data_IF_883087952269
#
_entry.id   IF_883087952269
#
_cell.length_a   1.000
_cell.length_b   1.000
_cell.length_c   1.000
_cell.angle_alpha   90.00
_cell.angle_beta   90.00
_cell.angle_gamma   90.00
#
_symmetry.space_group_name_H-M   'P 1'
#
loop_
_entity.id
_entity.type
_entity.pdbx_description
1 polymer ?
#
# COMPACT_ATOMS: atom_id res chain seq x y z
N UNK A 1 -32.39 40.96 -22.99
CA UNK A 1 -32.01 41.06 -21.76
C UNK A 1 -31.39 39.22 -22.26
N UNK A 2 -30.09 38.89 -22.15
CA UNK A 2 -28.94 39.50 -21.85
C UNK A 2 -28.06 39.23 -23.09
N UNK A 3 -26.92 40.53 -22.79
CA UNK A 3 -25.61 40.16 -23.23
C UNK A 3 -24.58 39.34 -23.10
N UNK A 4 -23.27 39.09 -23.82
CA UNK A 4 -22.15 38.30 -23.49
C UNK A 4 -22.42 37.13 -23.26
N UNK A 5 -21.36 36.08 -24.28
CA UNK A 5 -19.65 36.37 -24.18
C UNK A 5 -19.70 35.98 -25.41
N UNK A 6 -18.68 37.00 -26.25
CA UNK A 6 -18.11 36.39 -27.13
C UNK A 6 -17.49 37.57 -27.93
N UNK A 7 -16.68 37.91 -26.69
CA UNK A 7 -15.36 39.19 -26.85
C UNK A 7 -14.38 38.48 -26.06
N UNK A 8 -13.39 37.46 -25.84
CA UNK A 8 -11.63 37.45 -25.61
C UNK A 8 -11.41 36.04 -26.38
N UNK A 9 -10.86 36.46 -27.50
CA UNK A 9 -10.41 35.55 -28.97
C UNK A 9 -8.93 36.28 -29.31
N UNK A 10 -9.30 37.44 -28.60
CA UNK A 10 -8.15 38.39 -29.35
C UNK A 10 -6.54 38.89 -28.39
N UNK A 11 -6.09 37.65 -27.67
CA UNK A 11 -4.80 37.48 -26.73
C UNK A 11 -4.41 36.34 -27.23
N UNK A 12 -3.31 36.02 -28.25
CA UNK A 12 -3.11 34.81 -28.77
C UNK A 12 -2.42 34.00 -27.19
N UNK A 13 -2.73 33.59 -26.24
CA UNK A 13 -2.89 32.84 -25.45
C UNK A 13 -3.30 31.25 -25.61
N UNK A 14 -1.99 30.58 -25.76
CA UNK A 14 -2.20 28.53 -26.33
C UNK A 14 -3.11 28.04 -25.22
N UNK A 15 -4.41 27.76 -25.64
CA UNK A 15 -5.33 27.48 -24.95
C UNK A 15 -4.79 25.91 -25.35
N UNK A 16 -4.70 25.17 -24.01
CA UNK A 16 -4.18 24.15 -23.41
C UNK A 16 -4.65 23.02 -23.84
N UNK A 17 -4.61 21.67 -24.82
CA UNK A 17 -6.10 20.68 -24.89
C UNK A 17 -6.42 20.55 -23.87
N UNK A 18 -5.78 20.12 -22.68
CA UNK A 18 -6.85 19.70 -21.40
C UNK A 18 -8.14 20.07 -21.32
N UNK A 19 -8.27 21.51 -21.42
CA UNK A 19 -9.43 22.28 -21.60
C UNK A 19 -10.77 21.95 -22.21
N UNK A 20 -10.38 21.34 -23.25
CA UNK A 20 -11.15 21.48 -24.37
C UNK A 20 -11.93 20.00 -24.11
N UNK A 21 -11.76 19.04 -23.49
CA UNK A 21 -12.16 17.94 -22.76
C UNK A 21 -12.72 17.94 -22.02
N UNK A 22 -12.73 18.87 -20.92
CA UNK A 22 -13.27 19.02 -19.93
C UNK A 22 -14.80 19.45 -19.87
N UNK A 23 -14.60 20.76 -20.88
CA UNK A 23 -16.40 21.07 -21.49
C UNK A 23 -16.68 19.95 -21.98
N UNK A 24 -16.50 19.27 -22.97
CA UNK A 24 -17.09 18.07 -23.64
C UNK A 24 -17.31 17.07 -22.91
N UNK A 25 -16.90 16.88 -21.56
CA UNK A 25 -17.54 15.63 -20.52
C UNK A 25 -18.40 15.83 -19.58
N UNK A 26 -18.85 17.32 -19.12
CA UNK A 26 -19.77 18.28 -18.87
C UNK A 26 -20.86 18.31 -19.78
N UNK A 27 -20.66 18.55 -21.07
CA UNK A 27 -21.93 18.49 -21.74
C UNK A 27 -22.78 16.83 -21.89
N UNK A 28 -22.07 15.53 -21.66
CA UNK A 28 -22.51 14.60 -21.88
C UNK A 28 -22.69 13.92 -20.52
N UNK A 29 -23.01 14.52 -19.49
CA UNK A 29 -23.17 14.35 -17.89
C UNK A 29 -24.75 15.24 -17.85
N UNK A 30 -25.09 16.30 -18.27
CA UNK A 30 -26.10 16.92 -18.38
C UNK A 30 -27.20 16.24 -19.45
N UNK A 31 -26.50 15.23 -20.71
CA UNK A 31 -27.92 14.32 -21.57
C UNK A 31 -28.22 13.69 -21.16
N UNK A 32 -27.05 13.14 -20.06
CA UNK A 32 -27.60 11.78 -19.22
C UNK A 32 -28.32 11.60 -18.21
N UNK A 33 -28.73 12.98 -17.45
CA UNK A 33 -29.39 13.48 -16.23
C UNK A 33 -30.89 13.36 -17.31
N UNK A 34 -31.12 14.18 -18.20
CA UNK A 34 -32.05 14.03 -18.50
C UNK A 34 -32.89 13.03 -19.22
N UNK A 35 -32.12 11.87 -19.59
CA UNK A 35 -32.84 10.54 -20.39
C UNK A 35 -33.15 9.34 -19.50
N UNK A 36 -32.82 9.90 -18.10
CA UNK A 36 -32.83 8.80 -16.32
C UNK A 36 -34.44 9.59 -15.53
N UNK A 37 -34.70 10.54 -16.19
CA UNK A 37 -36.17 10.97 -15.97
C UNK A 37 -37.35 10.52 -16.64
N UNK A 38 -37.01 9.87 -17.80
CA UNK A 38 -38.34 9.58 -18.45
C UNK A 38 -38.98 7.81 -18.51
N UNK A 39 -37.93 6.85 -17.12
CA UNK A 39 -38.02 5.44 -17.06
C UNK A 39 -38.35 5.63 -15.83
N UNK A 40 -39.65 6.21 -15.15
CA UNK A 40 -40.12 5.80 -13.92
C UNK A 40 -42.19 5.74 -14.80
N UNK A 41 -42.23 4.16 -14.62
CA UNK A 41 -43.24 3.38 -15.19
C UNK A 41 -43.33 1.96 -15.14
N UNK A 42 -43.49 1.55 -14.35
CA UNK A 42 -44.34 -0.30 -14.01
C UNK A 42 -43.22 -1.05 -13.72
N UNK A 43 -43.66 -1.59 -12.66
CA UNK A 43 -43.24 -3.60 -11.99
C UNK A 43 -43.03 -3.49 -10.43
N UNK A 44 -44.17 -3.74 -10.07
CA UNK A 44 -44.21 -4.31 -8.62
C UNK A 44 -44.62 -5.43 -9.02
N UNK A 45 -43.22 -6.16 -8.21
CA UNK A 45 -43.73 -7.69 -7.83
C UNK A 45 -42.90 -8.34 -6.30
N UNK A 46 -43.93 -8.45 -4.99
CA UNK A 46 -43.14 -8.97 -4.47
C UNK A 46 -42.40 -10.42 -4.41
N UNK A 47 -41.70 -10.73 -4.16
CA UNK A 47 -40.90 -11.78 -3.37
C UNK A 47 -40.75 -12.05 -1.70
N UNK A 48 -41.56 -12.91 -1.00
CA UNK A 48 -41.84 -13.10 0.14
C UNK A 48 -40.64 -14.63 0.18
N UNK A 49 -40.45 -15.31 1.22
CA UNK A 49 -39.54 -16.50 2.08
C UNK A 49 -38.48 -16.30 1.49
N UNK A 50 -37.80 -16.67 2.41
CA UNK A 50 -37.81 -17.13 3.94
C UNK A 50 -36.10 -17.39 4.84
N UNK A 51 -36.59 -16.72 5.95
CA UNK A 51 -35.45 -16.57 6.98
C UNK A 51 -35.52 -18.00 7.37
N UNK A 52 -34.06 -18.71 6.87
CA UNK A 52 -33.17 -19.95 7.36
C UNK A 52 -32.36 -19.50 8.71
N UNK A 53 -33.07 -20.54 9.79
CA UNK A 53 -32.45 -20.09 11.24
C UNK A 53 -30.89 -20.21 10.87
N UNK A 54 -30.57 -19.48 12.38
CA UNK A 54 -29.21 -19.61 12.75
C UNK A 54 -29.03 -20.86 13.35
N UNK A 55 -27.93 -21.87 12.80
CA UNK A 55 -27.40 -23.17 13.89
C UNK A 55 -26.06 -22.53 14.06
N UNK A 56 -26.55 -22.49 15.81
CA UNK A 56 -24.76 -22.00 16.75
C UNK A 56 -23.88 -23.49 16.18
N UNK A 57 -23.23 -23.49 16.02
CA UNK A 57 -22.34 -24.66 16.16
C UNK A 57 -21.32 -24.37 17.51
N UNK A 58 -21.39 -24.61 18.42
CA UNK A 58 -20.84 -24.85 19.78
C UNK A 58 -19.09 -24.61 19.96
N UNK A 59 -18.52 -23.58 20.14
CA UNK A 59 -17.03 -23.96 20.34
C UNK A 59 -17.08 -25.25 21.34
N UNK A 60 -15.86 -25.95 21.46
CA UNK A 60 -15.42 -27.00 22.14
C UNK A 60 -14.06 -25.96 22.96
N UNK A 61 -14.47 -25.57 24.51
CA UNK A 61 -13.36 -25.76 25.46
C UNK A 61 -11.86 -26.25 25.06
N UNK A 62 -11.50 -24.69 25.68
CA UNK A 62 -10.09 -24.84 26.21
C UNK A 62 -9.66 -26.34 27.21
N UNK A 63 -9.00 -27.18 26.77
CA UNK A 63 -8.54 -27.96 27.36
C UNK A 63 -6.39 -27.58 27.74
N UNK A 64 -6.29 -26.94 28.82
CA UNK A 64 -5.20 -26.74 29.13
C UNK A 64 -4.80 -27.87 29.84
N UNK A 65 -3.96 -28.59 29.64
CA UNK A 65 -3.20 -29.36 30.35
C UNK A 65 -1.40 -28.80 30.76
N UNK A 66 -1.47 -28.59 31.53
CA UNK A 66 -0.32 -27.63 32.65
C UNK A 66 -0.44 -28.36 33.87
N UNK A 67 -0.19 -29.35 34.13
CA UNK A 67 0.23 -30.06 35.16
C UNK A 67 0.75 -31.02 34.83
N UNK A 68 2.53 -30.85 35.45
CA UNK A 68 3.33 -30.67 36.48
C UNK A 68 4.28 -31.12 37.09
N UNK A 69 5.72 -31.12 36.73
CA UNK A 69 6.71 -31.91 38.02
C UNK A 69 7.20 -30.62 38.33
N UNK A 70 7.35 -30.80 39.79
CA UNK A 70 8.07 -29.81 40.91
C UNK A 70 9.37 -30.33 40.79
N UNK A 71 10.10 -29.58 41.18
CA UNK A 71 11.26 -29.93 42.14
C UNK A 71 12.57 -31.01 42.19
N UNK A 72 13.56 -30.70 41.76
CA UNK A 72 14.78 -31.47 43.20
C UNK A 72 16.05 -30.48 42.43
N UNK A 73 15.90 -30.02 43.84
CA UNK A 73 16.91 -29.58 44.28
C UNK A 73 18.58 -30.42 44.31
N UNK A 74 19.56 -30.24 43.43
CA UNK A 74 20.80 -30.47 44.11
C UNK A 74 22.16 -29.44 44.29
N UNK A 75 22.49 -28.85 45.54
CA UNK A 75 23.18 -28.76 45.28
C UNK A 75 24.78 -29.53 45.45
N UNK A 76 25.83 -28.66 44.76
CA UNK A 76 26.91 -29.39 44.99
C UNK A 76 28.21 -28.62 43.85
N UNK A 77 29.31 -27.63 44.82
CA UNK A 77 30.38 -26.97 44.69
C UNK A 77 31.09 -26.42 43.22
N UNK A 78 31.46 -25.26 43.36
CA UNK A 78 32.09 -24.33 42.52
C UNK A 78 33.12 -25.33 42.28
N UNK A 79 33.61 -24.45 41.03
CA UNK A 79 35.41 -23.86 41.12
C UNK A 79 35.05 -22.55 39.98
N UNK A 80 35.87 -22.07 40.64
CA UNK A 80 36.58 -20.49 40.57
C UNK A 80 36.75 -20.66 38.78
N UNK A 81 35.94 -20.02 38.12
CA UNK A 81 36.39 -19.24 36.62
C UNK A 81 36.10 -18.00 36.91
N UNK A 82 36.75 -16.91 36.37
CA UNK A 82 37.20 -15.42 36.17
C UNK A 82 35.97 -15.05 35.83
N UNK A 83 35.48 -14.05 36.48
CA UNK A 83 34.22 -12.99 36.59
C UNK A 83 35.20 -12.18 35.55
N UNK A 84 35.59 -11.74 34.34
CA UNK A 84 35.83 -10.64 33.75
C UNK A 84 34.24 -9.90 33.31
N UNK A 85 33.88 -9.22 34.27
CA UNK A 85 32.87 -8.26 34.20
C UNK A 85 33.27 -7.41 32.56
N UNK A 86 33.15 -7.84 31.58
CA UNK A 86 32.92 -7.19 30.43
C UNK A 86 30.90 -6.82 30.82
N UNK A 87 31.26 -5.46 31.10
CA UNK A 87 30.18 -4.35 30.28
C UNK A 87 29.38 -4.50 29.29
N UNK A 88 29.59 -5.95 28.81
CA UNK A 88 28.90 -6.42 27.24
C UNK A 88 27.07 -5.68 27.79
N UNK A 89 27.53 -4.62 26.68
CA UNK A 89 25.74 -3.99 25.94
C UNK A 89 25.36 -5.06 25.63
N UNK A 90 24.13 -6.37 26.00
CA UNK A 90 23.82 -6.74 24.87
C UNK A 90 22.84 -6.14 23.66
N UNK A 91 24.06 -5.77 22.81
CA UNK A 91 23.50 -5.07 21.81
C UNK A 91 22.32 -6.14 21.17
N UNK A 92 21.19 -6.41 21.19
CA UNK A 92 20.30 -7.25 20.47
C UNK A 92 20.26 -7.14 19.21
N UNK A 93 21.06 -7.36 18.42
CA UNK A 93 21.39 -7.73 16.90
C UNK A 93 20.19 -7.31 16.06
N UNK A 94 19.41 -6.60 15.94
CA UNK A 94 18.26 -6.47 15.37
C UNK A 94 18.42 -6.98 13.63
N UNK A 95 17.97 -7.90 13.42
CA UNK A 95 17.59 -8.79 11.92
C UNK A 95 17.79 -7.78 11.38
N UNK A 96 18.33 -7.62 10.24
CA UNK A 96 18.33 -6.29 9.08
C UNK A 96 16.88 -6.34 8.46
N UNK A 97 16.61 -5.44 8.45
CA UNK A 97 14.85 -4.72 8.48
C UNK A 97 14.75 -4.50 6.58
N UNK A 98 14.30 -5.36 5.78
CA UNK A 98 14.18 -4.55 5.03
C UNK A 98 13.22 -3.06 4.34
N UNK A 99 13.58 -2.08 3.50
CA UNK A 99 12.82 -1.26 3.12
C UNK A 99 12.70 -1.17 2.03
N UNK A 100 11.49 -0.22 0.99
CA UNK A 100 11.20 0.24 -0.16
C UNK A 100 11.90 1.46 0.19
N UNK A 101 13.02 1.32 -0.75
CA UNK A 101 14.12 2.37 -1.40
C UNK A 101 13.78 3.16 -2.65
N UNK A 102 13.66 4.60 -2.63
CA UNK A 102 13.51 5.11 -3.94
C UNK A 102 14.50 5.79 -4.67
N UNK A 103 15.82 4.93 -5.52
CA UNK A 103 16.83 6.09 -5.67
C UNK A 103 16.93 7.37 -5.95
N UNK A 104 16.40 7.65 -6.99
CA UNK A 104 16.36 9.00 -7.16
C UNK A 104 15.69 9.76 -6.53
N UNK A 105 15.08 10.02 -4.89
CA UNK A 105 15.11 10.98 -4.01
C UNK A 105 16.09 10.67 -2.94
N UNK A 106 16.22 9.42 -2.86
CA UNK A 106 17.20 8.68 -1.43
C UNK A 106 16.37 8.53 -0.30
N UNK A 107 14.93 8.30 -0.23
CA UNK A 107 14.33 7.96 0.59
C UNK A 107 13.00 6.96 0.62
N UNK A 108 12.70 6.52 1.80
CA UNK A 108 11.98 4.89 1.45
C UNK A 108 10.35 5.92 1.63
N UNK A 109 10.17 4.43 1.87
CA UNK A 109 8.44 4.51 1.86
C UNK A 109 8.22 4.06 3.58
N UNK A 110 7.47 5.57 4.06
CA UNK A 110 7.10 5.78 5.14
C UNK A 110 5.60 6.40 5.44
N UNK A 111 5.13 4.91 6.48
CA UNK A 111 3.76 5.60 6.72
C UNK A 111 3.66 6.74 7.65
N UNK A 112 2.57 7.31 7.29
CA UNK A 112 2.68 8.64 8.42
C UNK A 112 1.54 7.82 9.68
N UNK A 113 0.23 7.46 8.91
CA UNK A 113 -1.36 6.84 9.76
C UNK A 113 -1.42 5.98 8.89
N UNK A 114 -2.21 4.89 9.83
CA UNK A 114 -2.99 3.69 8.93
C UNK A 114 -3.83 4.07 7.63
N UNK A 115 -4.56 5.20 7.83
CA UNK A 115 -5.53 5.82 6.55
C UNK A 115 -4.95 6.89 6.37
N UNK A 116 -3.69 7.59 6.06
CA UNK A 116 -2.98 8.45 5.47
C UNK A 116 -2.44 7.58 4.50
N UNK A 117 -2.51 8.52 3.30
CA UNK A 117 -1.58 8.27 1.91
C UNK A 117 -0.26 7.61 2.86
N UNK A 118 0.82 6.84 1.71
CA UNK A 118 2.01 6.38 2.14
C UNK A 118 3.18 7.78 1.33
N UNK A 119 4.02 7.88 1.64
CA UNK A 119 4.88 9.45 1.59
C UNK A 119 6.22 8.33 1.65
N UNK A 120 7.34 9.44 0.79
CA UNK A 120 8.69 9.00 1.36
C UNK A 120 8.78 10.00 1.98
N UNK A 121 9.67 8.85 3.52
CA UNK A 121 10.96 10.00 4.31
C UNK A 121 11.99 9.30 4.77
N UNK A 122 12.76 9.52 5.45
CA UNK A 122 14.17 9.18 6.27
C UNK A 122 13.69 7.51 6.22
N UNK A 123 14.85 6.89 6.03
CA UNK A 123 15.20 5.12 5.81
C UNK A 123 15.23 4.66 6.91
N UNK A 124 15.59 5.65 8.15
CA UNK A 124 15.26 5.36 9.56
C UNK A 124 14.53 5.49 10.50
N UNK A 125 13.22 6.15 9.33
CA UNK A 125 11.90 6.20 10.17
C UNK A 125 11.42 5.47 9.29
N UNK A 126 11.18 4.82 7.79
CA UNK A 126 10.49 3.83 7.57
C UNK A 126 10.57 2.43 7.94
N UNK A 127 9.05 2.08 8.03
CA UNK A 127 8.60 0.58 8.42
C UNK A 127 9.41 -0.33 7.98
N UNK A 128 9.61 -1.93 8.70
CA UNK A 128 9.96 -2.86 8.78
C UNK A 128 9.28 -3.46 7.02
N UNK A 129 9.57 -3.73 5.65
CA UNK A 129 8.67 -4.33 4.66
C UNK A 129 8.91 -5.62 4.54
N UNK A 130 8.15 -6.08 4.59
CA UNK A 130 8.70 -7.63 4.11
C UNK A 130 7.96 -8.51 2.88
N UNK A 131 8.29 -8.93 1.91
CA UNK A 131 7.58 -9.14 0.19
C UNK A 131 7.01 -10.83 0.47
N UNK A 132 5.54 -11.32 0.40
CA UNK A 132 5.19 -12.49 0.33
C UNK A 132 5.58 -13.36 -0.43
N UNK A 133 5.30 -14.60 -0.30
CA UNK A 133 5.28 -15.40 -1.77
C UNK A 133 3.91 -15.52 -2.38
N UNK A 134 2.88 -14.44 -1.65
CA UNK A 134 1.71 -14.22 -2.58
C UNK A 134 1.74 -12.70 -3.49
N UNK A 135 2.57 -12.70 -3.12
CA UNK A 135 2.74 -10.96 -3.94
C UNK A 135 2.38 -10.15 -3.27
N UNK A 136 2.63 -10.13 -1.42
CA UNK A 136 2.28 -9.13 -1.07
C UNK A 136 2.99 -7.85 -0.39
N UNK A 137 3.45 -6.73 0.03
CA UNK A 137 4.49 -5.76 0.08
C UNK A 137 3.35 -5.46 1.23
N UNK A 138 3.79 -6.30 2.75
CA UNK A 138 3.77 -5.97 4.14
C UNK A 138 4.37 -5.56 4.92
N UNK A 139 3.87 -4.84 6.29
CA UNK A 139 4.60 -4.06 7.21
C UNK A 139 4.84 -5.13 7.91
N UNK A 140 6.21 -5.54 8.48
CA UNK A 140 6.65 -6.96 8.77
C UNK A 140 6.09 -6.89 10.50
N UNK A 141 5.48 -7.96 10.62
CA UNK A 141 4.70 -7.96 12.37
C UNK A 141 3.55 -7.67 12.21
N UNK A 142 2.59 -7.19 11.10
CA UNK A 142 1.66 -6.53 10.91
C UNK A 142 0.73 -7.55 10.26
N UNK A 143 -0.25 -6.95 9.94
CA UNK A 143 -1.21 -7.32 8.65
C UNK A 143 -1.56 -6.41 7.88
N UNK A 144 -0.64 -5.47 7.83
CA UNK A 144 -1.10 -3.77 7.01
C UNK A 144 -0.07 -4.27 5.43
N UNK A 145 -1.25 -4.00 4.45
CA UNK A 145 -0.37 -4.69 2.98
C UNK A 145 -0.27 -3.68 2.47
N UNK A 146 0.54 -3.08 1.11
CA UNK A 146 0.24 -2.05 0.60
C UNK A 146 -1.07 -2.50 -0.47
N UNK A 147 -1.50 -1.07 -0.61
CA UNK A 147 -2.92 -1.27 -1.59
C UNK A 147 -2.58 0.21 -2.31
N UNK A 148 -3.27 -0.23 -3.98
CA UNK A 148 -3.41 0.59 -4.74
C UNK A 148 -4.72 0.48 -4.70
N UNK A 149 -5.30 2.42 -4.80
CA UNK A 149 -6.69 2.63 -4.83
C UNK A 149 -7.60 3.08 -5.69
N UNK A 150 -7.13 2.81 -6.95
CA UNK A 150 -6.55 2.94 -8.46
C UNK A 150 -6.30 3.92 -8.82
N UNK A 151 -6.09 3.80 -10.59
CA UNK A 151 -5.17 4.57 -11.73
C UNK A 151 -5.34 6.35 -11.15
N UNK A 152 -4.11 6.58 -10.71
CA UNK A 152 -3.31 7.72 -10.28
C UNK A 152 -4.03 8.47 -8.97
N UNK A 153 -4.03 7.52 -8.38
CA UNK A 153 -4.51 7.78 -6.70
C UNK A 153 -3.68 7.40 -5.84
N UNK A 154 -3.66 8.18 -4.45
CA UNK A 154 -2.52 7.56 -3.50
C UNK A 154 -2.60 6.48 -3.00
N UNK A 155 -1.82 6.03 -2.75
CA UNK A 155 -1.53 4.03 -2.08
C UNK A 155 -1.66 4.28 -0.86
N UNK A 156 -2.55 3.26 -0.25
CA UNK A 156 -2.80 3.57 1.14
C UNK A 156 -2.56 1.75 1.97
N UNK A 157 -2.42 1.94 3.18
CA UNK A 157 -2.46 0.86 3.87
C UNK A 157 -3.64 -0.17 4.16
N UNK A 158 -4.03 -1.37 4.23
CA UNK A 158 -5.39 -1.85 4.33
C UNK A 158 -4.68 -3.33 5.24
N UNK A 159 -5.40 -3.36 5.99
CA UNK A 159 -5.66 -4.76 7.05
C UNK A 159 -6.11 -6.06 5.88
N UNK A 160 -6.82 -5.89 4.80
CA UNK A 160 -7.81 -6.91 4.16
C UNK A 160 -6.55 -6.68 2.95
N UNK A 161 -5.36 -7.49 2.45
CA UNK A 161 -5.00 -7.81 1.26
C UNK A 161 -5.83 -8.95 0.66
N UNK A 162 -5.98 -8.42 -0.84
CA UNK A 162 -7.23 -8.73 -2.07
C UNK A 162 -5.94 -8.99 -3.12
N UNK A 163 -6.08 -10.16 -3.85
CA UNK A 163 -5.75 -10.10 -5.36
C UNK A 163 -5.76 -9.01 -6.06
N UNK A 164 -6.87 -8.51 -6.08
CA UNK A 164 -7.23 -7.08 -7.08
C UNK A 164 -6.64 -5.85 -6.91
N UNK A 165 -5.66 -5.79 -5.95
CA UNK A 165 -5.48 -4.51 -5.43
C UNK A 165 -3.87 -4.41 -4.30
N UNK A 166 -3.60 -5.52 -4.17
CA UNK A 166 -2.63 -5.65 -3.12
C UNK A 166 -1.36 -6.73 -3.62
N UNK A 167 -1.52 -7.07 -4.66
CA UNK A 167 -0.79 -7.62 -5.06
C UNK A 167 0.26 -6.65 -6.24
N UNK A 168 1.67 -6.93 -5.92
CA UNK A 168 2.55 -6.06 -6.33
C UNK A 168 3.67 -7.62 -7.26
N UNK A 169 3.54 -7.16 -8.44
CA UNK A 169 4.62 -8.05 -9.37
C UNK A 169 5.71 -6.94 -9.04
N UNK A 170 7.07 -7.58 -8.40
CA UNK A 170 8.58 -6.78 -8.42
C UNK A 170 9.13 -7.31 -10.01
N UNK A 171 9.47 -6.52 -11.02
CA UNK A 171 9.54 -6.83 -12.44
C UNK A 171 11.15 -5.51 -12.12
N UNK A 172 12.21 -6.44 -12.54
CA UNK A 172 13.79 -5.98 -12.75
C UNK A 172 13.37 -4.91 -13.81
N UNK A 173 14.06 -3.69 -13.37
CA UNK A 173 14.01 -2.67 -14.86
C UNK A 173 15.25 -3.26 -15.40
N UNK A 174 14.71 -3.00 -16.71
CA UNK A 174 16.00 -3.25 -17.94
C UNK A 174 17.07 -2.31 -17.98
N UNK A 175 17.33 -1.79 -16.97
CA UNK A 175 18.49 -0.65 -17.36
C UNK A 175 19.22 -0.70 -15.68
N UNK A 176 18.99 -1.51 -14.98
CA UNK A 176 19.56 -2.02 -13.39
C UNK A 176 18.96 -3.35 -12.78
N UNK A 177 19.97 -3.84 -12.51
CA UNK A 177 19.61 -5.40 -11.60
C UNK A 177 19.12 -4.92 -10.21
N UNK A 178 19.18 -3.71 -9.28
CA UNK A 178 18.65 -3.55 -8.33
C UNK A 178 17.31 -2.91 -8.27
N UNK A 179 17.08 -2.01 -9.43
CA UNK A 179 16.29 -1.16 -9.63
C UNK A 179 14.74 -2.13 -10.14
N UNK A 180 13.84 -1.68 -9.69
CA UNK A 180 12.66 -2.53 -9.98
C UNK A 180 11.36 -1.77 -10.08
N UNK A 181 10.66 -2.26 -11.15
CA UNK A 181 9.50 -1.50 -11.20
C UNK A 181 8.10 -2.30 -10.08
N UNK A 182 7.56 -1.58 -9.42
CA UNK A 182 6.39 -2.25 -8.39
C UNK A 182 5.34 -1.68 -9.10
N UNK A 183 4.57 -3.26 -9.69
CA UNK A 183 3.63 -2.99 -10.41
C UNK A 183 2.25 -3.70 -10.19
N UNK A 184 1.09 -3.57 -10.07
CA UNK A 184 0.31 -4.36 -9.84
C UNK A 184 -1.18 -4.25 -10.85
N UNK A 185 -2.00 -5.22 -10.95
CA UNK A 185 -2.86 -5.39 -11.94
C UNK A 185 -4.33 -5.40 -11.17
N UNK A 186 -4.94 -4.31 -11.63
CA UNK A 186 -6.74 -4.36 -11.03
C UNK A 186 -7.59 -5.00 -12.00
N UNK A 187 -8.84 -5.41 -11.38
CA UNK A 187 -9.53 -6.03 -11.85
C UNK A 187 -10.06 -5.81 -12.76
N UNK A 188 -9.84 -4.82 -13.56
CA UNK A 188 -10.08 -4.35 -15.04
C UNK A 188 -8.97 -4.82 -15.99
N UNK A 189 -7.86 -5.31 -15.51
CA UNK A 189 -6.82 -5.80 -16.72
C UNK A 189 -6.00 -4.51 -16.43
N UNK A 190 -5.91 -2.97 -16.27
CA UNK A 190 -5.13 -2.29 -15.94
C UNK A 190 -4.00 -2.44 -15.06
N UNK A 191 -2.54 -2.50 -15.54
CA UNK A 191 -1.21 -2.35 -15.13
C UNK A 191 -1.26 -0.88 -14.42
N UNK A 192 -0.98 -0.47 -12.91
CA UNK A 192 -0.58 0.29 -12.59
C UNK A 192 0.34 -0.20 -12.01
N UNK A 193 2.05 1.30 -11.71
CA UNK A 193 3.23 1.16 -11.27
C UNK A 193 2.73 2.05 -10.14
N UNK A 194 3.70 1.89 -8.74
CA UNK A 194 3.87 1.99 -7.47
C UNK A 194 4.73 3.42 -8.31
N UNK A 195 4.51 4.73 -7.88
CA UNK A 195 5.11 5.79 -8.67
C UNK A 195 5.41 7.08 -7.66
N UNK A 196 6.42 7.83 -7.12
CA UNK A 196 6.29 8.74 -6.50
C UNK A 196 5.58 10.50 -7.46
N UNK A 197 4.96 10.88 -6.39
CA UNK A 197 4.10 12.10 -7.07
C UNK A 197 4.51 13.18 -6.39
N UNK A 198 4.10 14.68 -6.58
CA UNK A 198 4.32 15.86 -5.97
C UNK A 198 4.26 15.48 -4.29
N UNK A 199 5.31 16.50 -3.37
CA UNK A 199 5.30 16.52 -2.33
C UNK A 199 5.58 14.90 -1.47
N UNK A 200 6.36 13.94 -2.17
CA UNK A 200 6.84 12.94 -2.14
C UNK A 200 5.98 11.82 -1.71
N UNK A 201 4.36 12.29 -1.88
CA UNK A 201 3.00 11.30 -1.97
C UNK A 201 3.61 10.10 -3.11
N UNK A 202 3.15 9.06 -2.12
CA UNK A 202 2.75 7.72 -3.25
C UNK A 202 1.64 7.73 -3.85
N UNK A 203 2.25 7.28 -5.35
CA UNK A 203 0.18 6.75 -6.24
C UNK A 203 0.93 6.11 -6.90
N UNK A 204 -0.71 4.72 -7.10
CA UNK A 204 -0.76 4.61 -8.37
C UNK A 204 -1.15 5.02 -10.00
N UNK A 205 -0.06 4.65 -10.31
CA UNK A 205 -0.10 5.12 -11.84
C UNK A 205 -0.06 4.52 -12.69
N UNK A 206 -0.14 4.89 -14.31
CA UNK A 206 -0.01 4.40 -15.25
C UNK A 206 1.21 3.25 -15.69
N UNK A 207 1.68 2.27 -15.61
CA UNK A 207 3.42 1.91 -15.71
C UNK A 207 4.27 3.05 -16.83
N UNK A 208 5.52 3.19 -16.52
CA UNK A 208 5.75 4.26 -17.37
C UNK A 208 7.97 3.61 -17.43
N UNK A 209 8.16 4.15 -17.98
CA UNK A 209 10.02 3.86 -18.22
C UNK A 209 10.34 5.87 -17.56
N UNK A 210 10.12 5.70 -16.15
CA UNK A 210 10.53 7.32 -15.15
C UNK A 210 11.07 6.49 -14.32
N UNK A 211 12.28 7.16 -13.79
CA UNK A 211 13.07 7.25 -12.34
C UNK A 211 11.96 7.10 -10.95
N UNK A 212 10.45 7.93 -11.33
CA UNK A 212 9.82 8.06 -10.11
C UNK A 212 9.11 7.26 -10.13
N UNK A 213 9.70 5.82 -10.70
CA UNK A 213 8.51 4.74 -10.88
C UNK A 213 9.61 3.31 -10.40
N UNK A 214 10.55 3.59 -9.99
CA UNK A 214 11.53 2.93 -9.72
C UNK A 214 12.24 2.40 -7.95
N UNK A 215 11.72 1.77 -7.27
CA UNK A 215 12.12 1.20 -5.81
C UNK A 215 13.85 0.25 -5.74
N UNK A 216 14.04 0.14 -5.03
CA UNK A 216 14.81 -0.89 -4.40
C UNK A 216 14.17 -1.95 -3.13
N UNK A 217 14.12 -2.73 -3.27
CA UNK A 217 13.65 -3.94 -2.21
C UNK A 217 15.38 -4.21 -1.07
N UNK A 218 15.46 -3.65 -0.32
CA UNK A 218 17.03 -3.69 0.07
C UNK A 218 16.83 -3.76 1.56
N UNK A 219 17.92 -4.10 2.16
CA UNK A 219 18.08 -4.55 3.77
C UNK A 219 18.75 -2.66 4.13
N UNK A 220 17.80 -2.13 5.19
CA UNK A 220 18.09 -0.60 6.03
C UNK A 220 19.52 -0.22 5.98
N UNK A 221 20.49 -0.97 6.42
CA UNK A 221 21.58 -1.15 7.07
C UNK A 221 22.27 -1.10 5.55
N UNK A 222 22.06 -1.48 3.99
CA UNK A 222 22.64 -1.39 3.30
C UNK A 222 22.22 0.10 2.51
N UNK A 223 21.67 1.11 3.06
CA UNK A 223 20.55 2.20 2.56
C UNK A 223 21.73 3.32 3.26
N UNK A 224 21.90 2.94 4.16
CA UNK A 224 22.75 4.10 5.40
C UNK A 224 23.96 4.03 4.66
N UNK A 225 24.64 3.51 4.08
CA UNK A 225 26.27 3.44 3.63
C UNK A 225 26.41 3.94 2.19
N UNK A 226 24.96 3.99 1.40
CA UNK A 226 25.39 5.26 0.09
C UNK A 226 24.99 6.45 0.42
N UNK A 227 25.11 7.22 1.70
CA UNK A 227 24.41 8.99 2.21
C UNK A 227 26.02 9.25 2.79
#
# INVERSE_FOLDING_TARGET
MLRGVALLSLLGFPVRPYQIKRERDREREKTSLEKGKIAHGKGKRRKKSRIKEMKALLIPQVVLLCSGLALSDVASSSPLLSRSQSTGTVLTARRPSNVIFHPSTGKCVLRTTLNAPLTLGPCNESDAWEYTPQKFLTVKGTYYCLRATGSDKPTRLSIHSSESDSQWDMNLSSNSDTKTHVSTKLENGNSLCLAVGPEDVLFASPCLNSDAQLFEFTARDKVQTLG
#
